data_IF_795189903725
#
_entry.id   IF_795189903725
#
_cell.length_a   1.000
_cell.length_b   1.000
_cell.length_c   1.000
_cell.angle_alpha   90.00
_cell.angle_beta   90.00
_cell.angle_gamma   90.00
#
_symmetry.space_group_name_H-M   'P 1'
#
loop_
_entity.id
_entity.type
_entity.pdbx_description
1 polymer ?
#
# COMPACT_ATOMS: atom_id res chain seq x y z
N UNK A 1 -12.04 14.09 5.87
CA UNK A 1 -11.10 13.02 6.06
C UNK A 1 -10.89 12.38 6.97
N UNK A 2 -12.38 12.20 8.10
CA UNK A 2 -12.88 11.04 8.76
C UNK A 2 -13.80 10.29 8.31
N UNK A 3 -14.52 10.23 7.24
CA UNK A 3 -15.04 9.36 6.69
C UNK A 3 -14.33 8.76 5.67
N UNK A 4 -13.42 9.43 5.05
CA UNK A 4 -12.74 8.46 4.01
C UNK A 4 -11.86 7.38 4.93
N UNK A 5 -11.24 7.76 6.14
CA UNK A 5 -10.72 6.72 6.94
C UNK A 5 -11.77 5.64 7.42
N UNK A 6 -12.81 5.78 7.81
CA UNK A 6 -14.00 4.91 7.57
C UNK A 6 -14.49 4.25 6.90
N UNK A 7 -14.22 4.76 5.62
CA UNK A 7 -14.77 3.98 4.40
C UNK A 7 -13.77 3.31 3.83
N UNK A 8 -12.23 3.17 4.02
CA UNK A 8 -11.47 2.36 3.36
C UNK A 8 -11.03 1.21 4.83
N UNK A 9 -11.46 1.23 6.66
CA UNK A 9 -11.06 0.54 7.40
C UNK A 9 -12.63 -0.52 6.97
N UNK A 10 -13.78 -0.02 6.39
CA UNK A 10 -14.63 -0.72 6.09
C UNK A 10 -14.73 -1.52 4.66
N UNK A 11 -14.35 -1.00 3.79
CA UNK A 11 -13.39 -1.98 2.66
C UNK A 11 -13.02 -2.83 2.56
N UNK A 12 -11.71 -2.49 3.90
CA UNK A 12 -10.15 -3.37 3.97
C UNK A 12 -11.02 -4.69 4.97
N UNK A 13 -12.23 -4.32 6.23
CA UNK A 13 -12.92 -5.46 6.49
C UNK A 13 -13.76 -6.59 5.85
N UNK A 14 -14.58 -5.77 4.65
CA UNK A 14 -15.10 -6.71 4.23
C UNK A 14 -14.20 -7.76 2.78
N UNK A 15 -12.88 -7.01 2.35
CA UNK A 15 -12.05 -7.85 1.46
C UNK A 15 -11.53 -8.92 2.40
N UNK A 16 -11.48 -9.19 4.37
CA UNK A 16 -10.72 -9.91 4.58
C UNK A 16 -11.85 -11.30 5.04
N UNK A 17 -13.09 -10.70 5.19
CA UNK A 17 -14.51 -11.27 5.11
C UNK A 17 -15.05 -12.40 4.01
N UNK A 18 -14.05 -11.54 2.27
CA UNK A 18 -14.72 -12.37 1.48
C UNK A 18 -14.15 -13.47 1.09
N UNK A 19 -15.06 -13.99 0.40
CA UNK A 19 -14.65 -15.68 -0.30
C UNK A 19 -14.40 -15.63 -1.85
N UNK A 20 -15.07 -14.59 -2.42
CA UNK A 20 -14.91 -14.42 -3.76
C UNK A 20 -13.80 -13.03 -3.91
N UNK A 21 -12.10 -13.46 -3.99
CA UNK A 21 -11.61 -12.14 -3.57
C UNK A 21 -11.27 -11.04 -5.57
N UNK A 22 -11.73 -11.96 -6.07
CA UNK A 22 -11.81 -11.46 -7.43
C UNK A 22 -12.87 -9.94 -7.55
N UNK A 23 -14.09 -10.42 -6.78
CA UNK A 23 -14.87 -9.12 -6.58
C UNK A 23 -14.20 -8.54 -5.14
N UNK A 24 -14.12 -8.79 -4.58
CA UNK A 24 -13.32 -8.37 -3.61
C UNK A 24 -12.34 -6.77 -3.58
N UNK A 25 -11.34 -7.62 -4.70
CA UNK A 25 -10.67 -6.19 -5.21
C UNK A 25 -11.24 -5.50 -6.33
N UNK A 26 -12.66 -5.80 -7.01
CA UNK A 26 -13.28 -4.95 -7.66
C UNK A 26 -13.85 -4.04 -6.69
N UNK A 27 -14.93 -4.43 -6.18
CA UNK A 27 -15.19 -3.70 -4.66
C UNK A 27 -14.13 -2.59 -4.41
N UNK A 28 -12.82 -2.88 -4.16
CA UNK A 28 -11.86 -2.25 -4.03
C UNK A 28 -11.52 -0.96 -4.69
N UNK A 29 -11.13 -1.45 -6.04
CA UNK A 29 -10.63 -0.55 -7.22
C UNK A 29 -11.88 0.33 -7.03
N UNK A 30 -13.31 0.07 -7.86
CA UNK A 30 -14.59 1.12 -7.24
C UNK A 30 -14.52 2.15 -6.35
N UNK A 31 -14.52 1.35 -5.45
CA UNK A 31 -14.57 2.25 -4.04
C UNK A 31 -13.55 3.02 -3.76
N UNK A 32 -12.29 3.07 -4.45
CA UNK A 32 -11.10 3.90 -4.53
C UNK A 32 -11.69 4.96 -5.65
N UNK A 33 -11.90 4.51 -7.07
CA UNK A 33 -11.98 5.23 -7.98
C UNK A 33 -13.27 6.28 -7.26
N UNK A 34 -14.33 5.94 -6.67
CA UNK A 34 -15.16 7.08 -6.15
C UNK A 34 -14.58 8.16 -5.08
N UNK A 35 -14.00 7.61 -4.09
CA UNK A 35 -13.60 8.19 -3.24
C UNK A 35 -12.39 9.72 -3.74
N UNK A 36 -11.58 9.18 -4.93
CA UNK A 36 -10.60 9.92 -5.67
C UNK A 36 -11.53 10.73 -6.50
N UNK A 37 -12.54 10.55 -6.82
CA UNK A 37 -13.31 11.53 -7.69
C UNK A 37 -14.11 12.15 -7.05
N UNK A 38 -15.21 11.83 -5.82
CA UNK A 38 -16.25 12.39 -5.43
C UNK A 38 -15.63 13.13 -3.70
N UNK A 39 -14.65 12.45 -3.20
CA UNK A 39 -14.50 12.77 -1.95
C UNK A 39 -13.64 13.95 -1.82
N UNK A 40 -14.20 15.16 -0.76
CA UNK A 40 -13.43 16.57 -0.22
C UNK A 40 -12.24 16.22 0.04
N UNK A 41 -11.79 14.94 0.29
CA UNK A 41 -10.61 14.61 1.05
C UNK A 41 -9.66 13.70 -0.22
N UNK A 42 -9.99 13.96 -1.27
CA UNK A 42 -8.79 13.42 -2.65
C UNK A 42 -7.87 14.03 -2.69
N UNK A 43 -6.59 12.90 -2.51
CA UNK A 43 -5.19 13.49 -3.26
C UNK A 43 -5.02 14.16 -4.55
N UNK A 44 -6.15 14.43 -5.23
CA UNK A 44 -6.14 14.74 -6.69
C UNK A 44 -6.12 16.43 -6.61
N UNK A 45 -5.12 16.81 -6.59
CA UNK A 45 -5.06 18.64 -7.14
C UNK A 45 -6.39 18.92 -8.23
N UNK A 46 -6.41 20.03 -7.71
CA UNK A 46 -7.77 20.54 -8.36
C UNK A 46 -7.52 20.57 -10.09
N UNK A 47 -6.05 20.65 -10.80
CA UNK A 47 -6.73 20.80 -11.83
C UNK A 47 -6.26 19.07 -12.62
N UNK A 48 -6.15 17.90 -11.97
CA UNK A 48 -6.36 16.55 -12.55
C UNK A 48 -7.98 15.83 -12.32
N UNK A 49 -8.59 16.54 -11.28
CA UNK A 49 -9.55 16.00 -11.19
C UNK A 49 -10.62 16.08 -12.52
N UNK A 50 -11.06 17.42 -13.27
CA UNK A 50 -12.02 17.26 -14.05
C UNK A 50 -11.48 16.12 -15.33
N UNK A 51 -10.55 15.27 -15.28
CA UNK A 51 -9.37 14.50 -16.31
C UNK A 51 -9.48 13.16 -15.75
N UNK A 52 -10.01 13.41 -14.57
CA UNK A 52 -9.91 11.76 -13.77
C UNK A 52 -10.76 10.63 -13.85
N UNK A 53 -10.37 9.74 -14.50
CA UNK A 53 -11.31 8.65 -15.25
C UNK A 53 -11.18 7.10 -14.53
N UNK A 54 -10.65 7.18 -13.09
CA UNK A 54 -10.18 6.57 -12.19
C UNK A 54 -9.01 5.66 -11.94
N UNK A 55 -8.50 4.76 -11.26
CA UNK A 55 -6.97 4.92 -10.69
C UNK A 55 -6.80 3.35 -12.07
N UNK A 56 -5.55 3.64 -12.43
CA UNK A 56 -5.33 2.46 -13.54
C UNK A 56 -4.49 1.53 -12.37
N UNK A 57 -5.45 0.17 -12.16
CA UNK A 57 -5.22 -0.86 -11.48
C UNK A 57 -5.34 -2.26 -12.75
N UNK A 58 -3.96 -3.53 -12.17
CA UNK A 58 -4.45 -4.53 -12.74
C UNK A 58 -5.44 -5.59 -12.18
N UNK A 59 -5.86 -6.43 -13.36
CA UNK A 59 -7.46 -7.29 -12.71
C UNK A 59 -6.30 -8.53 -11.53
N UNK A 60 -6.98 -8.86 -10.64
CA UNK A 60 -6.58 -9.63 -9.72
C UNK A 60 -6.09 -11.24 -10.55
N UNK A 61 -5.16 -11.03 -9.82
CA UNK A 61 -4.78 -12.84 -10.19
C UNK A 61 -4.19 -13.24 -8.67
N UNK A 62 -4.73 -14.30 -8.30
CA UNK A 62 -4.45 -15.03 -7.23
C UNK A 62 -3.10 -15.53 -6.94
N UNK A 63 -1.97 -15.57 -7.91
CA UNK A 63 -0.71 -15.54 -7.71
C UNK A 63 0.11 -15.16 -7.46
N UNK A 64 -0.59 -13.81 -6.96
CA UNK A 64 0.16 -12.49 -6.28
C UNK A 64 -0.13 -12.71 -4.78
N UNK A 65 -0.73 -13.90 -4.09
CA UNK A 65 -1.33 -13.63 -2.98
C UNK A 65 -0.44 -14.71 -2.24
N UNK A 66 0.06 -14.25 -1.05
CA UNK A 66 0.85 -14.71 -0.28
C UNK A 66 0.81 -15.20 1.47
N UNK A 67 0.53 -16.40 2.16
CA UNK A 67 0.97 -16.52 3.13
C UNK A 67 2.15 -16.69 3.95
N UNK A 68 2.93 -15.34 4.59
CA UNK A 68 4.50 -15.71 4.84
C UNK A 68 4.50 -15.22 6.27
N UNK A 69 5.30 -15.71 7.00
CA UNK A 69 5.84 -15.81 8.26
C UNK A 69 6.46 -14.60 8.66
N UNK A 70 6.69 -13.91 9.73
CA UNK A 70 6.96 -12.75 10.53
C UNK A 70 8.44 -12.99 11.00
N UNK A 71 9.57 -12.74 10.57
CA UNK A 71 11.09 -13.52 11.06
C UNK A 71 11.62 -12.48 11.76
N UNK A 72 12.02 -12.63 12.87
CA UNK A 72 12.93 -11.51 13.45
C UNK A 72 14.27 -10.99 12.88
N UNK A 73 13.87 -10.01 13.34
CA UNK A 73 15.10 -9.30 12.41
C UNK A 73 16.08 -8.20 13.39
N UNK A 74 17.03 -7.90 12.99
CA UNK A 74 18.24 -6.79 14.07
C UNK A 74 17.14 -5.53 14.09
N UNK A 75 17.39 -4.70 15.45
CA UNK A 75 16.29 -3.67 15.91
C UNK A 75 17.06 -2.46 14.49
N UNK A 76 16.18 -1.80 13.44
CA UNK A 76 16.63 -0.74 13.05
C UNK A 76 15.02 -0.14 13.19
N UNK A 77 15.35 1.59 13.18
CA UNK A 77 14.24 2.60 12.85
C UNK A 77 14.75 3.22 11.78
N UNK A 78 13.33 3.60 10.75
CA UNK A 78 13.54 4.45 9.87
C UNK A 78 12.30 5.62 10.43
N UNK A 79 13.28 6.92 10.15
CA UNK A 79 12.84 7.68 10.36
C UNK A 79 12.20 8.91 9.10
N UNK A 80 11.24 9.42 9.27
CA UNK A 80 10.08 9.84 7.99
C UNK A 80 10.16 11.32 8.49
N UNK A 81 10.66 12.05 7.94
CA UNK A 81 10.79 13.46 7.67
C UNK A 81 8.96 14.20 6.82
N UNK A 82 8.20 14.52 7.96
CA UNK A 82 6.86 14.82 7.49
C UNK A 82 7.00 16.36 7.63
N UNK A 83 7.52 16.93 6.63
CA UNK A 83 7.53 18.57 6.92
C UNK A 83 6.88 19.30 7.86
N UNK A 84 5.48 19.21 7.69
CA UNK A 84 4.41 20.26 8.84
C UNK A 84 4.65 19.42 9.78
N UNK A 85 4.16 18.33 9.81
CA UNK A 85 3.70 17.05 10.82
C UNK A 85 5.08 16.63 12.17
N UNK A 86 6.40 16.92 12.21
CA UNK A 86 7.58 16.25 12.51
C UNK A 86 8.26 14.96 11.64
N UNK A 87 8.87 14.50 12.57
CA UNK A 87 9.54 12.87 12.65
C UNK A 87 8.57 11.51 12.85
N UNK A 88 8.06 11.09 11.46
CA UNK A 88 7.89 10.01 12.05
C UNK A 88 8.24 8.84 11.93
N UNK A 89 8.41 7.89 12.89
CA UNK A 89 9.19 7.03 13.31
C UNK A 89 8.93 5.16 12.88
N UNK A 90 9.50 4.54 12.44
CA UNK A 90 8.82 3.42 12.30
C UNK A 90 9.81 2.42 13.11
N UNK A 91 9.81 1.40 13.48
CA UNK A 91 10.33 0.40 14.45
C UNK A 91 10.41 -0.86 13.13
N UNK A 92 11.54 -1.55 12.61
CA UNK A 92 11.66 -2.80 12.39
C UNK A 92 11.49 -3.68 13.23
N UNK A 93 9.97 -4.65 13.07
CA UNK A 93 9.30 -5.91 13.73
C UNK A 93 9.85 -7.00 13.30
N UNK A 94 10.36 -7.02 12.17
CA UNK A 94 10.53 -8.13 11.45
C UNK A 94 11.30 -8.50 9.86
N UNK A 95 11.01 -9.34 9.02
CA UNK A 95 11.17 -9.47 8.12
C UNK A 95 10.51 -10.79 7.13
N UNK A 96 9.90 -10.53 6.17
CA UNK A 96 9.19 -12.18 5.10
C UNK A 96 10.05 -12.14 4.11
N UNK A 97 9.98 -13.49 4.29
CA UNK A 97 10.26 -13.77 2.80
C UNK A 97 9.33 -14.55 1.64
N UNK A 98 9.19 -13.83 0.67
CA UNK A 98 8.25 -13.70 -0.41
C UNK A 98 8.61 -14.39 -1.35
N UNK A 99 7.37 -15.63 -1.71
CA UNK A 99 8.23 -16.44 -2.27
C UNK A 99 8.18 -15.68 -4.06
N UNK A 100 9.28 -15.99 -4.64
CA UNK A 100 9.59 -15.01 -6.07
C UNK A 100 9.72 -13.76 -6.13
N UNK A 101 9.41 -13.40 -4.89
CA UNK A 101 9.37 -11.34 -4.96
C UNK A 101 10.97 -11.45 -3.99
N UNK A 102 11.29 -11.99 -3.05
CA UNK A 102 12.58 -12.09 -1.92
C UNK A 102 11.77 -11.36 -0.75
N UNK A 103 13.01 -11.11 0.23
CA UNK A 103 12.80 -10.74 1.38
C UNK A 103 11.86 -8.85 1.23
N UNK A 104 11.23 -8.72 1.76
CA UNK A 104 10.53 -7.07 2.50
C UNK A 104 10.68 -6.99 4.41
N UNK A 105 11.42 -6.08 5.13
CA UNK A 105 10.92 -5.26 6.16
C UNK A 105 9.59 -5.24 6.52
N UNK A 106 9.31 -5.75 7.77
CA UNK A 106 8.19 -5.14 8.10
C UNK A 106 8.25 -4.42 9.37
N UNK A 107 8.11 -3.35 8.92
CA UNK A 107 7.98 -2.18 9.61
C UNK A 107 6.59 -1.84 10.88
N UNK A 108 6.54 -1.18 11.89
CA UNK A 108 5.83 -1.16 13.00
C UNK A 108 6.02 0.38 13.01
N UNK A 109 4.47 1.66 12.96
CA UNK A 109 4.57 2.73 13.25
C UNK A 109 5.10 3.16 14.64
N UNK A 110 6.05 3.38 15.22
CA UNK A 110 6.11 4.05 16.27
C UNK A 110 5.53 5.51 17.70
N UNK A 111 4.40 5.34 17.47
CA UNK A 111 3.56 6.30 17.87
C UNK A 111 2.31 5.60 18.44
N UNK A 112 1.48 6.41 19.27
CA UNK A 112 0.21 5.67 19.41
C UNK A 112 -0.71 4.52 19.18
N UNK A 113 -0.96 5.37 17.81
CA UNK A 113 -1.93 4.30 16.88
C UNK A 113 -1.14 2.71 16.51
N UNK A 114 -0.05 3.12 16.24
CA UNK A 114 0.76 1.51 16.17
C UNK A 114 0.57 1.30 14.82
N UNK A 115 0.54 0.56 14.09
CA UNK A 115 0.04 -0.65 13.06
C UNK A 115 1.84 -1.05 12.15
N UNK A 116 1.08 -1.83 11.34
CA UNK A 116 2.09 -1.99 10.72
C UNK A 116 2.52 -1.46 9.09
N UNK A 117 3.30 -1.38 8.99
CA UNK A 117 3.94 -0.63 7.58
C UNK A 117 4.61 -1.57 6.60
N UNK A 118 4.54 -1.56 5.30
CA UNK A 118 5.17 -2.33 4.52
C UNK A 118 5.07 -2.19 3.38
N UNK A 119 6.09 -0.77 2.98
CA UNK A 119 6.31 -0.62 1.34
C UNK A 119 6.60 -1.58 0.50
N UNK A 120 6.95 -1.46 -0.88
CA UNK A 120 7.46 -2.15 -1.68
C UNK A 120 7.44 -1.00 -3.06
N UNK A 121 9.15 -1.29 -3.24
CA UNK A 121 9.45 -1.00 -5.07
C UNK A 121 10.02 -1.94 -5.35
N UNK A 122 9.53 -2.03 -6.71
CA UNK A 122 9.70 -3.37 -7.95
C UNK A 122 9.96 -2.88 -8.72
N UNK A 123 10.30 -3.75 -9.43
CA UNK A 123 11.00 -3.63 -11.03
C UNK A 123 10.54 -2.50 -11.95
N UNK A 124 9.14 -2.17 -11.86
CA UNK A 124 8.28 -1.70 -12.33
C UNK A 124 8.18 0.31 -12.60
N UNK A 125 8.87 0.28 -10.81
CA UNK A 125 9.00 1.60 -10.46
C UNK A 125 9.50 2.87 -11.39
N UNK A 126 8.71 3.79 -12.10
CA UNK A 126 9.53 4.83 -12.48
C UNK A 126 9.26 4.16 -14.26
N UNK A 127 8.81 3.72 -14.46
CA UNK A 127 8.96 3.11 -16.14
C UNK A 127 7.61 2.97 -16.53
N UNK A 128 7.37 3.84 -17.69
CA UNK A 128 6.23 4.02 -18.39
C UNK A 128 5.30 2.97 -18.19
N UNK A 129 3.90 3.05 -17.58
CA UNK A 129 3.05 2.14 -17.27
C UNK A 129 2.95 1.15 -16.10
N UNK A 130 4.30 1.88 -15.65
CA UNK A 130 4.81 0.91 -14.52
C UNK A 130 4.33 1.44 -12.95
N UNK A 131 4.69 1.55 -11.87
CA UNK A 131 4.62 1.61 -10.97
C UNK A 131 5.28 3.00 -10.25
N UNK A 132 4.40 3.55 -9.30
CA UNK A 132 4.87 5.12 -8.37
C UNK A 132 6.34 4.73 -8.60
N UNK A 133 7.38 5.99 -8.69
CA UNK A 133 8.23 6.25 -8.56
C UNK A 133 9.34 5.96 -7.11
N UNK A 134 8.51 5.87 -6.15
CA UNK A 134 8.62 6.03 -4.87
C UNK A 134 7.98 4.57 -3.82
N UNK A 135 7.66 3.79 -4.94
CA UNK A 135 6.96 2.91 -4.26
C UNK A 135 5.79 2.73 -4.08
N UNK A 136 4.80 1.70 -3.54
CA UNK A 136 3.98 1.82 -3.30
C UNK A 136 3.27 0.71 -1.84
N UNK A 137 2.50 1.05 -1.22
CA UNK A 137 2.09 0.27 0.15
C UNK A 137 1.67 -0.55 -0.17
N UNK A 138 1.89 -1.71 0.60
CA UNK A 138 1.15 -3.26 0.68
C UNK A 138 0.64 -3.25 1.46
N UNK A 139 0.90 -3.22 3.00
CA UNK A 139 0.16 -2.90 4.39
C UNK A 139 0.46 -1.51 4.89
N UNK A 140 -0.44 -1.12 5.00
CA UNK A 140 -0.72 0.17 6.17
C UNK A 140 -2.14 0.40 6.97
N UNK A 141 -1.68 -0.15 8.32
CA UNK A 141 -2.59 -1.08 8.74
C UNK A 141 -3.35 -0.05 9.83
N UNK A 142 -2.68 1.21 10.24
CA UNK A 142 -2.93 2.51 10.86
C UNK A 142 -3.99 3.02 9.93
N UNK A 143 -4.12 3.02 8.65
CA UNK A 143 -5.27 3.38 7.45
C UNK A 143 -6.30 2.73 7.65
N UNK A 144 -6.22 0.83 8.03
CA UNK A 144 -7.12 -0.13 7.96
C UNK A 144 -6.71 -0.86 6.34
N UNK A 145 -5.48 -0.48 5.89
CA UNK A 145 -4.92 -0.91 4.11
C UNK A 145 -4.51 -2.49 4.97
N UNK A 146 -4.89 -3.18 5.30
CA UNK A 146 -4.44 -4.55 6.05
C UNK A 146 -5.42 -6.08 5.25
N UNK A 147 -4.52 -7.39 5.38
CA UNK A 147 -5.18 -8.36 5.18
C UNK A 147 -5.19 -9.10 6.62
N UNK A 148 -5.19 -9.22 7.43
CA UNK A 148 -4.79 -9.55 8.37
C UNK A 148 -3.85 -10.44 8.88
N UNK A 149 -3.82 -11.83 9.69
CA UNK A 149 -3.44 -12.87 10.03
C UNK A 149 -3.39 -13.63 8.72
N UNK A 150 -2.52 -15.09 8.76
CA UNK A 150 -2.82 -16.02 8.39
C UNK A 150 -3.37 -17.11 8.92
N UNK A 151 -3.64 -18.40 8.24
CA UNK A 151 -4.31 -19.34 8.96
C UNK A 151 -3.26 -19.82 10.10
N UNK A 152 -1.85 -19.85 9.75
CA UNK A 152 -0.80 -20.29 10.67
C UNK A 152 -0.71 -18.98 11.75
N UNK A 153 0.11 -19.48 12.79
CA UNK A 153 0.35 -18.77 13.85
C UNK A 153 1.88 -17.93 13.37
N UNK A 154 1.68 -16.52 13.42
CA UNK A 154 2.68 -15.67 13.32
C UNK A 154 2.92 -15.21 11.86
N UNK A 155 1.84 -15.68 10.88
CA UNK A 155 1.63 -15.60 9.73
C UNK A 155 1.07 -13.98 9.00
N UNK A 156 0.99 -13.71 7.81
CA UNK A 156 0.69 -12.34 7.37
C UNK A 156 0.07 -12.59 6.29
N UNK A 157 -1.06 -11.90 5.88
CA UNK A 157 -1.48 -12.05 4.06
C UNK A 157 -1.12 -11.06 3.55
N UNK A 158 -0.08 -11.25 2.71
CA UNK A 158 0.49 -10.14 1.72
C UNK A 158 0.32 -10.52 0.12
N UNK A 159 -1.32 -9.48 -0.05
CA UNK A 159 -1.59 -9.21 -1.71
C UNK A 159 -0.98 -8.15 -2.54
N UNK A 160 -0.28 -8.58 -3.20
CA UNK A 160 0.11 -7.60 -4.01
C UNK A 160 -0.97 -6.72 -4.99
N UNK A 161 -1.70 -7.95 -5.16
CA UNK A 161 -3.01 -6.73 -6.16
C UNK A 161 -3.98 -5.66 -5.13
N UNK A 162 -3.94 -5.81 -3.68
CA UNK A 162 -4.27 -4.09 -3.04
C UNK A 162 -3.10 -3.53 -2.82
N UNK A 163 -1.78 -3.53 -3.93
CA UNK A 163 -0.73 -2.43 -3.77
C UNK A 163 -0.62 -1.44 -4.15
N UNK A 164 -0.90 -0.19 -3.47
CA UNK A 164 -1.34 0.98 -4.28
C UNK A 164 -0.21 2.25 -3.32
N UNK A 165 -0.62 3.63 -4.35
CA UNK A 165 0.56 4.52 -4.56
C UNK A 165 -0.04 5.34 -3.52
N UNK A 166 1.13 5.89 -2.80
CA UNK A 166 0.81 6.85 -2.14
C UNK A 166 0.41 8.12 -2.78
N UNK A 167 -0.38 9.14 -1.15
CA UNK A 167 -1.07 10.28 -1.64
C UNK A 167 0.44 11.12 -2.24
N UNK A 168 1.58 11.25 -2.27
CA UNK A 168 2.34 11.89 -3.08
C UNK A 168 2.41 11.72 -3.91
N UNK A 169 1.98 10.16 -4.74
CA UNK A 169 2.13 10.01 -6.27
C UNK A 169 1.29 10.98 -7.30
N UNK A 170 -0.08 11.71 -6.34
CA UNK A 170 -1.04 12.57 -6.91
C UNK A 170 -0.71 14.02 -6.58
N UNK A 171 -0.17 14.52 -5.64
CA UNK A 171 0.15 15.80 -5.32
C UNK A 171 1.29 15.48 -3.75
N UNK A 172 2.45 16.44 -4.73
CA UNK A 172 3.88 16.51 -3.91
C UNK A 172 3.53 16.68 -2.55
N UNK A 173 2.60 17.83 -2.07
CA UNK A 173 2.93 18.55 -1.14
C UNK A 173 2.66 17.61 0.20
N UNK A 174 2.46 15.82 0.08
CA UNK A 174 2.29 15.11 1.18
C UNK A 174 3.58 14.55 1.19
N UNK A 175 4.07 14.47 2.76
CA UNK A 175 4.90 13.78 2.93
C UNK A 175 4.56 12.30 2.91
N UNK A 176 5.42 11.38 2.62
CA UNK A 176 5.15 9.71 2.15
C UNK A 176 6.37 8.63 3.01
N UNK A 177 6.45 8.18 3.71
CA UNK A 177 7.58 7.17 3.58
C UNK A 177 7.97 6.40 2.32
N UNK A 178 8.65 6.60 1.92
CA UNK A 178 9.40 5.79 0.96
C UNK A 178 9.98 4.47 0.90
N UNK A 179 9.89 3.64 0.24
CA UNK A 179 10.12 2.18 0.41
C UNK A 179 11.55 2.05 0.48
N UNK A 180 12.68 1.93 1.71
CA UNK A 180 13.61 1.60 2.33
C UNK A 180 14.05 0.23 1.60
N UNK A 181 15.69 0.66 1.38
CA UNK A 181 16.59 -0.64 0.66
C UNK A 181 16.13 -1.95 0.87
N UNK A 182 15.78 -2.38 2.26
CA UNK A 182 14.92 -3.61 2.18
C UNK A 182 13.77 -3.88 1.91
N UNK A 183 13.02 -3.02 1.08
CA UNK A 183 12.06 -3.60 0.50
C UNK A 183 12.03 -2.95 -0.84
N UNK A 184 13.21 -3.06 -1.63
CA UNK A 184 13.53 -2.28 -2.52
C UNK A 184 13.37 -3.99 -3.67
N UNK A 185 13.08 -4.53 -4.24
CA UNK A 185 13.13 -5.74 -4.84
C UNK A 185 13.32 -5.75 -6.52
N UNK A 186 14.25 -6.43 -6.73
CA UNK A 186 15.23 -6.88 -8.58
C UNK A 186 13.48 -7.32 -9.46
N UNK A 187 12.60 -8.00 -8.96
CA UNK A 187 11.70 -8.58 -9.47
C UNK A 187 10.50 -7.44 -10.29
N UNK A 188 9.77 -7.80 -10.74
CA UNK A 188 8.66 -6.44 -11.36
C UNK A 188 7.53 -7.40 -10.83
N UNK A 189 6.66 -6.51 -10.20
CA UNK A 189 4.90 -6.93 -9.76
C UNK A 189 4.03 -6.51 -10.46
N UNK A 190 3.44 -7.48 -11.05
CA UNK A 190 2.58 -7.32 -12.49
C UNK A 190 1.11 -6.81 -11.82
N UNK A 191 1.09 -6.55 -10.46
CA UNK A 191 -0.57 -6.77 -10.26
C UNK A 191 -0.72 -5.22 -9.27
N UNK A 192 -1.87 -4.67 -9.19
CA UNK A 192 -1.65 -3.64 -7.74
C UNK A 192 -1.95 -2.27 -9.23
N UNK A 193 -1.94 -1.73 -7.95
CA UNK A 193 -2.09 0.40 -8.77
C UNK A 193 -0.99 0.27 -9.59
N UNK A 194 -1.52 0.79 -10.50
CA UNK A 194 0.42 1.54 -12.00
C UNK A 194 0.32 3.35 -11.31
N UNK A 195 1.25 3.65 -12.21
CA UNK A 195 1.34 5.09 -12.31
C UNK A 195 1.29 5.05 -13.50
N UNK A 196 0.33 6.49 -14.48
CA UNK A 196 0.80 6.86 -15.26
C UNK A 196 -0.23 8.40 -15.10
N UNK A 197 0.93 9.20 -14.63
CA UNK A 197 0.44 11.08 -15.04
C UNK A 197 -0.05 11.07 -16.63
N UNK A 198 -1.17 11.58 -16.90
CA UNK A 198 -1.68 12.18 -18.17
C UNK A 198 -0.48 13.23 -18.35
N UNK A 199 0.17 13.15 -19.18
CA UNK A 199 1.22 14.42 -19.49
C UNK A 199 0.73 14.73 -20.66
#
# INVERSE_FOLDING_TARGET
>A
MASWRRTIHGLYRDVREATDLAAAHDLWRRTRDELFSTHPSTPLLPEDRPDFTGLPTKPYDPAWRFEVAVEPAEPRRMVVETGTDGDVLFDLVGVVDVPGVGSLDVWKLAQYAGGLFIPVKDALAGKPGGTYGGGRYLIDSVKGADLGAGGEPGTIVLDFNFAYNPSCAYDPAWACPLAQPGNTVAVEIPVGERYGRAH
#
